data_IF_688803025600
#
_entry.id   IF_688803025600
#
_cell.length_a   1.000
_cell.length_b   1.000
_cell.length_c   1.000
_cell.angle_alpha   90.00
_cell.angle_beta   90.00
_cell.angle_gamma   90.00
#
_symmetry.space_group_name_H-M   'P 1'
#
loop_
_entity.id
_entity.type
_entity.pdbx_description
1 polymer ?
#
# COMPACT_ATOMS: atom_id res chain seq x y z
N UNK A 1 10.07 12.58 19.88
CA UNK A 1 8.47 12.60 19.42
C UNK A 1 8.30 11.45 19.80
N UNK A 2 7.14 10.93 20.33
CA UNK A 2 6.14 10.13 19.96
C UNK A 2 5.78 8.90 18.81
N UNK A 3 6.55 7.85 18.33
CA UNK A 3 5.96 7.38 16.99
C UNK A 3 4.78 7.09 17.19
N UNK A 4 3.81 7.05 18.21
CA UNK A 4 2.94 6.42 18.66
C UNK A 4 1.80 7.20 18.30
N UNK A 5 1.94 8.64 18.52
CA UNK A 5 1.29 9.91 17.95
C UNK A 5 1.02 10.09 16.68
N UNK A 6 1.58 9.62 16.16
CA UNK A 6 1.61 9.58 14.41
C UNK A 6 0.69 8.83 13.41
N UNK A 7 0.27 9.48 12.73
CA UNK A 7 -0.50 8.66 12.01
C UNK A 7 0.21 7.67 10.94
N UNK A 8 -0.69 7.02 9.99
CA UNK A 8 0.44 5.72 8.98
C UNK A 8 1.04 6.49 8.18
N UNK A 9 0.49 7.65 7.39
CA UNK A 9 1.10 8.05 6.89
C UNK A 9 1.98 9.06 7.18
N UNK A 10 1.52 9.47 8.32
CA UNK A 10 3.27 10.44 9.12
C UNK A 10 4.43 9.40 8.67
N UNK A 11 4.06 7.92 9.57
CA UNK A 11 5.41 6.90 9.96
C UNK A 11 5.98 7.04 8.42
N UNK A 12 5.11 6.83 7.36
CA UNK A 12 5.73 6.16 5.98
C UNK A 12 6.11 7.19 6.03
N UNK A 13 5.89 8.58 5.54
CA UNK A 13 6.45 9.90 5.07
C UNK A 13 8.17 10.03 6.46
N UNK A 14 8.06 10.14 7.60
CA UNK A 14 8.64 10.70 7.99
C UNK A 14 9.97 9.40 8.29
N UNK A 15 9.84 8.04 8.19
CA UNK A 15 10.54 7.21 8.37
C UNK A 15 10.74 6.01 7.54
N UNK A 16 9.62 5.68 7.23
CA UNK A 16 10.08 4.32 6.17
C UNK A 16 10.48 4.48 4.52
N UNK A 17 9.74 5.96 3.83
CA UNK A 17 10.24 6.46 2.65
C UNK A 17 11.69 6.76 3.13
N UNK A 18 12.09 7.67 3.90
CA UNK A 18 13.37 7.61 3.69
C UNK A 18 14.82 7.18 3.98
N UNK A 19 14.27 5.98 4.86
CA UNK A 19 15.17 4.60 5.37
C UNK A 19 15.27 3.56 3.84
N UNK A 20 14.09 3.38 3.27
CA UNK A 20 14.44 2.41 1.76
C UNK A 20 15.56 3.80 0.76
N UNK A 21 15.05 5.15 0.92
CA UNK A 21 16.10 5.81 -0.17
C UNK A 21 17.59 6.12 0.86
N UNK A 22 17.67 5.73 1.74
CA UNK A 22 19.19 5.26 2.53
C UNK A 22 19.59 3.98 1.88
N UNK A 23 18.98 2.96 1.90
CA UNK A 23 19.19 1.73 0.99
C UNK A 23 19.24 1.94 -0.28
N UNK A 24 19.17 3.08 -0.64
CA UNK A 24 19.54 2.79 -2.19
C UNK A 24 18.41 2.62 -3.27
N UNK A 25 17.32 2.25 -2.92
CA UNK A 25 16.06 2.40 -3.55
C UNK A 25 15.60 3.94 -4.11
N UNK A 26 15.06 3.56 -5.26
CA UNK A 26 14.92 4.82 -6.44
C UNK A 26 13.06 4.56 -5.95
N UNK A 27 12.57 5.59 -4.90
CA UNK A 27 10.84 5.92 -4.71
C UNK A 27 10.09 5.58 -6.01
N UNK A 28 10.96 6.28 -7.07
CA UNK A 28 9.77 6.54 -8.35
C UNK A 28 9.59 5.68 -9.00
N UNK A 29 10.80 4.64 -8.78
CA UNK A 29 10.56 3.44 -9.76
C UNK A 29 10.31 2.02 -9.78
N UNK A 30 11.34 1.87 -8.05
CA UNK A 30 10.78 1.01 -7.53
C UNK A 30 9.91 0.27 -6.33
N UNK A 31 9.30 1.72 -5.75
CA UNK A 31 8.40 1.69 -4.46
C UNK A 31 6.93 1.94 -4.57
N UNK A 32 6.41 1.54 -4.48
CA UNK A 32 4.88 1.65 -4.59
C UNK A 32 4.11 1.77 -3.13
N UNK A 33 3.10 2.92 -3.12
CA UNK A 33 2.53 2.89 -1.66
C UNK A 33 0.99 2.25 -1.76
N UNK A 34 0.59 1.93 -1.27
CA UNK A 34 -0.86 1.56 -1.59
C UNK A 34 -0.92 0.61 -2.72
N UNK A 35 0.06 -0.25 -3.40
CA UNK A 35 -0.42 -1.04 -4.46
C UNK A 35 -0.92 -2.51 -4.08
N UNK A 36 -1.81 -2.34 -4.62
CA UNK A 36 -2.70 -3.90 -4.83
C UNK A 36 -1.83 -5.23 -5.34
N UNK A 37 -1.61 -6.11 -4.32
CA UNK A 37 -0.88 -7.52 -5.51
C UNK A 37 -1.91 -8.23 -6.00
N UNK A 38 -2.86 -8.40 -5.61
CA UNK A 38 -4.29 -9.07 -5.73
C UNK A 38 -5.28 -8.49 -6.95
N UNK A 39 -5.51 -8.85 -7.56
CA UNK A 39 -6.89 -8.63 -8.84
C UNK A 39 -7.74 -8.88 -8.38
N UNK A 40 -8.22 -7.93 -7.00
CA UNK A 40 -9.40 -7.95 -6.06
C UNK A 40 -9.82 -9.02 -5.87
N UNK A 41 -11.15 -8.72 -4.79
CA UNK A 41 -11.70 -10.11 -4.07
C UNK A 41 -12.83 -11.01 -4.70
N UNK A 42 -12.67 -12.11 -4.50
CA UNK A 42 -13.80 -12.83 -5.30
C UNK A 42 -15.14 -12.40 -4.43
N UNK A 43 -15.82 -11.99 -4.32
CA UNK A 43 -17.03 -12.31 -4.23
C UNK A 43 -18.30 -12.63 -4.44
N UNK A 44 -18.94 -13.64 -3.46
CA UNK A 44 -19.43 -15.00 -3.46
C UNK A 44 -20.77 -14.69 -3.10
N UNK A 45 -22.06 -14.48 -3.48
CA UNK A 45 -23.55 -13.83 -3.01
C UNK A 45 -24.56 -15.42 -3.72
N UNK A 46 -24.75 -15.79 -2.67
CA UNK A 46 -25.28 -16.95 -3.19
C UNK A 46 -24.75 -17.79 -4.48
N UNK A 47 -25.81 -18.45 -5.57
CA UNK A 47 -24.75 -18.91 -6.40
C UNK A 47 -24.25 -18.23 -7.56
N UNK A 48 -23.99 -16.83 -7.13
CA UNK A 48 -23.48 -15.99 -8.03
C UNK A 48 -22.02 -15.64 -7.28
N UNK A 49 -20.89 -15.37 -8.46
CA UNK A 49 -19.75 -15.56 -8.38
C UNK A 49 -19.43 -14.30 -9.26
N UNK A 50 -18.87 -13.47 -8.47
CA UNK A 50 -17.93 -11.94 -9.59
C UNK A 50 -16.41 -11.89 -8.96
N UNK A 51 -15.46 -11.63 -9.73
CA UNK A 51 -14.33 -10.44 -8.90
C UNK A 51 -14.44 -8.96 -9.22
N UNK A 52 -14.54 -8.31 -7.95
CA UNK A 52 -15.04 -6.89 -7.91
C UNK A 52 -13.81 -5.99 -8.97
N UNK A 53 -13.67 -5.75 -10.05
CA UNK A 53 -12.94 -4.98 -10.76
C UNK A 53 -12.55 -3.60 -10.06
N UNK A 54 -11.41 -3.72 -10.53
CA UNK A 54 -11.09 -2.47 -9.14
C UNK A 54 -10.74 -1.08 -10.43
N UNK A 55 -11.81 0.13 -10.13
CA UNK A 55 -10.89 1.19 -10.68
C UNK A 55 -9.65 1.47 -10.13
N UNK A 56 -8.47 1.79 -11.36
CA UNK A 56 -7.41 2.23 -10.87
C UNK A 56 -7.46 3.42 -11.33
#
# INVERSE_FOLDING_TARGET
>A
MHKKQLSERDICTQFITPALQQAGWDIASQVREEFLLTKGRIIVRGRLHARAAQAG
#
